data_IF_567710236331
#
_entry.id   IF_567710236331
#
_cell.length_a   1.000
_cell.length_b   1.000
_cell.length_c   1.000
_cell.angle_alpha   90.00
_cell.angle_beta   90.00
_cell.angle_gamma   90.00
#
_symmetry.space_group_name_H-M   'P 1'
#
loop_
_entity.id
_entity.type
_entity.pdbx_description
1 polymer ?
#
# COMPACT_ATOMS: atom_id res chain seq x y z
N UNK A 1 0.98 12.58 5.84
CA UNK A 1 0.26 12.03 6.84
C UNK A 1 2.07 11.79 7.83
N UNK A 2 2.06 12.47 8.73
CA UNK A 2 3.07 12.49 9.97
C UNK A 2 4.25 11.40 10.15
N UNK A 3 5.44 11.65 9.54
CA UNK A 3 6.35 10.33 9.84
C UNK A 3 6.74 10.09 11.15
N UNK A 4 6.04 9.19 12.10
CA UNK A 4 5.97 8.66 13.23
C UNK A 4 6.35 7.10 13.05
N UNK A 5 7.75 6.50 13.54
CA UNK A 5 7.95 5.16 13.39
C UNK A 5 7.29 4.78 14.45
N UNK A 6 5.83 4.22 14.34
CA UNK A 6 5.58 3.32 15.41
C UNK A 6 5.64 2.21 14.98
N UNK A 7 6.23 1.14 15.92
CA UNK A 7 7.09 -0.35 15.85
C UNK A 7 6.05 -1.35 15.40
N UNK A 8 6.82 -1.82 14.59
CA UNK A 8 5.85 -2.79 13.84
C UNK A 8 5.44 -3.68 14.70
N UNK A 9 5.13 -4.19 15.96
CA UNK A 9 4.87 -5.14 16.93
C UNK A 9 3.43 -4.63 17.34
N UNK A 10 2.99 -2.93 17.43
CA UNK A 10 1.86 -2.24 17.67
C UNK A 10 0.77 -2.78 17.06
N UNK A 11 1.04 -3.38 15.32
CA UNK A 11 0.10 -2.66 14.30
C UNK A 11 -0.05 -4.59 13.76
N UNK A 12 0.16 -5.52 14.25
CA UNK A 12 0.48 -7.06 13.61
C UNK A 12 -1.10 -7.85 13.55
N UNK A 13 -2.13 -7.21 14.53
CA UNK A 13 -3.69 -7.68 14.00
C UNK A 13 -4.79 -7.56 13.32
N UNK A 14 -4.09 -6.33 12.37
CA UNK A 14 -4.84 -5.53 10.71
C UNK A 14 -4.78 -6.47 9.83
N UNK A 15 -4.17 -6.78 9.53
CA UNK A 15 -4.43 -7.82 8.22
C UNK A 15 -5.29 -9.15 8.22
N UNK A 16 -5.69 -9.07 7.22
CA UNK A 16 -6.42 -10.01 6.06
C UNK A 16 -5.67 -11.57 6.11
N UNK A 17 -5.94 -12.36 6.49
CA UNK A 17 -4.83 -13.85 6.35
C UNK A 17 -3.81 -13.36 6.74
N UNK A 18 -3.43 -11.98 7.49
CA UNK A 18 -1.83 -12.18 8.27
C UNK A 18 -0.97 -11.48 7.31
N UNK A 19 -1.38 -11.43 5.84
CA UNK A 19 -0.77 -11.01 4.90
C UNK A 19 -1.28 -9.82 3.85
N UNK A 20 -2.78 -9.37 3.62
CA UNK A 20 -3.23 -8.63 2.84
C UNK A 20 -3.82 -7.58 3.79
N UNK A 21 -3.31 -6.41 3.35
CA UNK A 21 -4.64 -5.37 3.97
C UNK A 21 -5.44 -5.17 2.86
N UNK A 22 -7.03 -4.74 3.47
CA UNK A 22 -7.95 -4.13 3.06
C UNK A 22 -8.11 -3.60 1.33
N UNK A 23 -7.02 -2.58 1.31
CA UNK A 23 -6.76 -2.05 0.04
C UNK A 23 -6.59 -2.89 -0.72
N UNK A 24 -5.48 -4.05 -0.70
CA UNK A 24 -4.19 -4.65 -1.40
C UNK A 24 -5.31 -5.53 -2.12
N UNK A 25 -6.28 -5.62 -1.28
CA UNK A 25 -7.43 -6.95 -2.33
C UNK A 25 -8.36 -6.15 -2.64
N UNK A 26 -8.62 -4.74 -2.84
CA UNK A 26 -9.77 -4.16 -3.50
C UNK A 26 -8.90 -3.23 -4.76
N UNK A 27 -7.42 -3.43 -4.64
CA UNK A 27 -6.87 -3.00 -6.12
C UNK A 27 -6.55 -4.40 -6.86
N UNK A 28 -6.60 -5.47 -5.91
CA UNK A 28 -6.24 -6.58 -7.20
C UNK A 28 -7.79 -7.52 -7.34
N UNK A 29 -8.48 -6.71 -7.38
CA UNK A 29 -10.06 -7.03 -8.03
C UNK A 29 -10.37 -6.05 -8.97
N UNK A 30 -10.25 -5.09 -8.58
CA UNK A 30 -10.45 -4.11 -9.57
C UNK A 30 -9.28 -4.48 -11.08
N UNK A 31 -8.14 -4.91 -10.89
CA UNK A 31 -6.99 -4.99 -11.66
C UNK A 31 -7.58 -6.88 -12.31
N UNK A 32 -8.02 -7.40 -11.35
CA UNK A 32 -8.61 -8.56 -12.18
C UNK A 32 -10.04 -8.25 -12.79
N UNK A 33 -10.81 -7.44 -12.45
CA UNK A 33 -12.34 -7.20 -13.21
C UNK A 33 -12.08 -6.60 -14.49
N UNK A 34 -11.46 -5.64 -14.35
CA UNK A 34 -10.93 -4.41 -15.56
C UNK A 34 -10.18 -5.80 -16.72
N UNK A 35 -9.37 -6.41 -16.72
CA UNK A 35 -8.50 -7.48 -16.94
C UNK A 35 -9.57 -8.27 -17.82
N UNK A 36 -10.71 -9.20 -16.97
CA UNK A 36 -11.73 -10.07 -17.66
C UNK A 36 -12.67 -9.17 -18.42
N UNK A 37 -13.10 -8.00 -18.11
CA UNK A 37 -13.78 -6.58 -19.27
C UNK A 37 -13.34 -6.72 -20.41
N UNK A 38 -12.22 -6.28 -20.15
CA UNK A 38 -11.07 -5.82 -21.55
C UNK A 38 -11.10 -7.11 -22.40
N UNK A 39 -11.13 -8.81 -22.12
CA UNK A 39 -11.20 -9.54 -22.44
C UNK A 39 -12.29 -10.34 -23.21
N UNK A 40 -13.68 -9.77 -22.30
CA UNK A 40 -14.72 -9.64 -23.10
C UNK A 40 -15.16 -9.33 -24.05
N UNK A 41 -14.62 -7.65 -23.98
CA UNK A 41 -14.92 -6.77 -24.76
C UNK A 41 -14.07 -7.03 -26.58
N UNK A 42 -12.73 -7.85 -25.51
CA UNK A 42 -11.91 -7.53 -26.90
C UNK A 42 -11.85 -9.13 -27.55
N UNK A 43 -13.22 -8.96 -28.14
CA UNK A 43 -12.64 -10.79 -29.36
C UNK A 43 -11.64 -10.46 -30.56
N UNK A 44 -10.68 -10.67 -29.81
CA UNK A 44 -9.57 -10.47 -30.84
C UNK A 44 -8.78 -11.85 -30.67
N UNK A 45 -8.67 -12.03 -32.11
CA UNK A 45 -7.71 -13.54 -32.39
C UNK A 45 -6.38 -13.50 -32.17
N UNK A 46 -5.71 -11.84 -32.04
CA UNK A 46 -4.34 -11.54 -32.12
C UNK A 46 -3.92 -11.68 -30.55
N UNK A 47 -2.82 -12.92 -30.23
CA UNK A 47 -2.07 -13.06 -29.42
C UNK A 47 -1.61 -11.98 -28.21
N UNK A 48 -1.55 -11.24 -29.39
CA UNK A 48 -0.46 -9.60 -28.61
C UNK A 48 -1.59 -8.95 -27.73
N UNK A 49 -2.74 -8.62 -28.12
CA UNK A 49 -4.19 -8.02 -27.78
C UNK A 49 -4.44 -8.88 -26.95
N UNK A 50 -4.69 -10.07 -26.67
CA UNK A 50 -4.73 -10.84 -25.55
C UNK A 50 -4.01 -10.44 -24.29
N UNK A 51 -2.49 -10.83 -24.37
CA UNK A 51 -1.72 -10.44 -23.43
C UNK A 51 -1.60 -9.29 -23.09
N UNK A 52 -1.92 -7.97 -24.13
CA UNK A 52 -1.97 -6.32 -23.34
C UNK A 52 -3.71 -6.44 -22.45
N UNK A 53 -4.55 -7.20 -22.89
CA UNK A 53 -5.74 -7.22 -21.97
C UNK A 53 -5.33 -8.13 -20.72
N UNK A 54 -4.60 -8.58 -20.47
CA UNK A 54 -4.24 -9.26 -18.99
C UNK A 54 -2.91 -8.35 -18.17
N UNK A 55 -2.43 -7.18 -18.79
CA UNK A 55 -1.63 -6.35 -18.28
C UNK A 55 -2.20 -5.82 -16.63
N UNK A 56 -3.31 -5.77 -16.72
CA UNK A 56 -3.86 -4.97 -15.42
C UNK A 56 -3.90 -5.63 -14.08
N UNK A 57 -4.19 -7.14 -14.80
CA UNK A 57 -4.32 -7.98 -13.60
C UNK A 57 -2.58 -8.54 -13.18
N UNK A 58 -2.10 -8.58 -14.27
CA UNK A 58 -0.49 -8.50 -14.10
C UNK A 58 0.11 -7.51 -13.42
N UNK A 59 -0.05 -6.20 -13.57
CA UNK A 59 0.28 -4.99 -13.10
C UNK A 59 0.35 -5.52 -11.56
N UNK A 60 -1.36 -5.30 -11.23
CA UNK A 60 -1.75 -5.47 -9.91
C UNK A 60 -1.60 -6.55 -8.87
N UNK A 61 -1.10 -7.55 -9.69
CA UNK A 61 -1.32 -8.75 -9.01
C UNK A 61 0.46 -8.89 -8.16
N UNK A 62 1.25 -8.05 -9.14
CA UNK A 62 3.05 -8.20 -8.43
C UNK A 62 2.55 -6.72 -7.74
N UNK A 63 2.05 -5.72 -7.28
CA UNK A 63 2.22 -4.74 -6.70
C UNK A 63 1.77 -5.51 -5.45
N UNK A 64 0.71 -6.76 -5.46
CA UNK A 64 0.37 -7.24 -4.10
C UNK A 64 1.01 -8.31 -3.49
N UNK A 65 1.83 -8.97 -4.56
CA UNK A 65 2.79 -9.74 -4.06
C UNK A 65 3.65 -9.53 -2.61
N UNK A 66 3.47 -9.70 -1.18
CA UNK A 66 4.39 -10.01 -0.60
C UNK A 66 6.04 -9.98 -0.87
N UNK A 67 6.57 -9.12 0.13
CA UNK A 67 8.09 -9.38 0.08
C UNK A 67 8.54 -9.31 1.31
N UNK A 68 9.78 -9.80 1.70
CA UNK A 68 10.69 -10.07 2.90
C UNK A 68 10.54 -8.52 2.90
N UNK A 69 10.64 -8.24 4.79
CA UNK A 69 10.99 -6.89 4.80
C UNK A 69 9.94 -5.88 4.73
N UNK A 70 9.19 -5.98 3.95
CA UNK A 70 7.75 -5.39 3.84
C UNK A 70 6.50 -5.88 3.79
N UNK A 71 5.12 -5.15 3.50
CA UNK A 71 3.84 -6.18 3.29
C UNK A 71 3.85 -6.63 1.99
N UNK A 72 4.30 -5.44 0.94
CA UNK A 72 3.84 -6.05 -0.30
C UNK A 72 4.92 -5.09 -1.21
N UNK A 73 4.89 -5.36 -2.95
CA UNK A 73 5.31 -4.75 -3.60
C UNK A 73 5.21 -2.80 -3.67
N UNK A 74 4.19 -2.92 -3.14
CA UNK A 74 4.07 -1.05 -2.95
C UNK A 74 3.79 -0.57 -2.63
N UNK A 75 4.13 -1.03 -0.96
CA UNK A 75 4.77 -0.31 0.15
C UNK A 75 6.43 -0.31 -0.01
N UNK A 76 7.12 -0.93 -0.77
CA UNK A 76 8.00 -1.23 -0.91
C UNK A 76 8.51 -0.10 -1.89
N UNK A 77 7.73 -0.40 -2.63
CA UNK A 77 8.36 1.51 -4.15
C UNK A 77 7.90 2.34 -3.20
N UNK A 78 6.53 2.45 -2.61
CA UNK A 78 6.25 4.03 -1.56
C UNK A 78 7.35 3.70 -0.28
N UNK A 79 8.03 3.27 -0.03
CA UNK A 79 9.12 3.67 1.13
C UNK A 79 9.99 4.21 0.56
N UNK A 80 10.20 3.62 -0.38
CA UNK A 80 11.60 4.19 -1.60
C UNK A 80 11.22 5.75 -2.07
N UNK A 81 10.02 5.82 -2.54
CA UNK A 81 9.98 7.32 -3.45
C UNK A 81 9.35 8.29 -1.66
N UNK A 82 9.25 8.10 -0.50
CA UNK A 82 8.95 8.59 0.19
C UNK A 82 10.31 9.00 0.95
N UNK A 83 11.51 8.05 0.55
CA UNK A 83 12.96 8.74 1.40
C UNK A 83 13.50 9.50 0.44
N UNK A 84 13.38 9.16 -1.22
CA UNK A 84 13.67 10.31 -1.80
C UNK A 84 13.41 11.53 -1.64
N UNK A 85 11.94 11.82 -1.46
CA UNK A 85 11.10 12.92 -1.96
C UNK A 85 11.02 13.72 -0.55
N UNK A 86 11.14 12.83 0.70
CA UNK A 86 10.74 13.43 1.89
C UNK A 86 11.93 13.62 2.64
N UNK A 87 12.13 14.10 3.88
CA UNK A 87 13.26 14.27 5.08
C UNK A 87 13.81 12.63 5.12
N UNK A 88 15.21 12.65 4.78
CA UNK A 88 16.06 11.43 5.23
C UNK A 88 16.08 11.13 6.63
N UNK A 89 15.81 12.23 7.67
CA UNK A 89 16.38 11.71 9.08
C UNK A 89 14.96 11.63 9.84
N UNK A 90 14.66 10.42 10.27
CA UNK A 90 13.64 9.72 11.56
C UNK A 90 14.43 10.49 12.20
N UNK A 91 12.95 11.00 13.42
CA UNK A 91 12.56 11.64 14.60
C UNK A 91 11.83 10.99 15.15
N UNK A 92 12.48 10.23 16.09
CA UNK A 92 11.50 9.76 17.57
C UNK A 92 11.45 10.43 18.34
N UNK A 93 9.96 10.63 18.12
CA UNK A 93 9.00 11.24 19.43
C UNK A 93 8.72 10.77 20.62
N UNK A 94 9.06 9.72 20.93
CA UNK A 94 8.88 8.65 22.09
C UNK A 94 7.08 7.90 22.19
N UNK A 95 7.28 6.91 23.28
CA UNK A 95 5.59 6.41 23.56
C UNK A 95 4.69 7.63 23.94
N UNK A 96 4.97 8.45 24.48
CA UNK A 96 4.58 9.10 25.66
C UNK A 96 4.09 10.74 24.72
N UNK A 97 4.07 10.80 23.20
CA UNK A 97 3.88 12.44 22.42
C UNK A 97 2.67 12.87 22.93
N UNK A 98 1.17 11.45 23.10
CA UNK A 98 0.10 12.50 23.25
C UNK A 98 -0.28 13.39 24.62
N UNK A 99 0.53 12.96 25.51
CA UNK A 99 0.69 13.86 26.93
C UNK A 99 0.45 15.23 27.02
N UNK A 100 1.90 15.57 26.12
CA UNK A 100 2.06 17.02 26.23
C UNK A 100 1.12 17.70 25.57
N UNK A 101 0.83 17.54 24.23
CA UNK A 101 0.06 17.83 23.02
C UNK A 101 -1.64 18.10 23.60
N UNK A 102 -1.78 17.28 24.25
CA UNK A 102 -3.34 17.25 24.80
C UNK A 102 -4.03 18.43 26.30
N UNK A 103 -2.54 19.10 26.46
CA UNK A 103 -2.56 20.18 27.09
C UNK A 103 -1.83 21.10 26.54
N UNK A 104 -1.19 21.13 25.67
CA UNK A 104 -1.02 22.41 25.05
C UNK A 104 -2.27 22.85 23.79
N UNK A 105 -2.94 21.77 23.23
CA UNK A 105 -4.61 22.39 22.42
C UNK A 105 -5.44 23.36 23.79
N UNK A 106 -5.25 22.51 25.04
CA UNK A 106 -6.17 23.20 26.11
C UNK A 106 -6.10 24.64 26.88
N UNK A 107 -4.67 24.92 26.47
CA UNK A 107 -4.41 26.14 26.88
C UNK A 107 -4.31 27.19 25.84
N UNK A 108 -4.63 26.82 24.47
CA UNK A 108 -4.92 27.67 23.44
C UNK A 108 -6.17 28.71 23.44
N UNK A 109 -7.49 28.03 24.14
CA UNK A 109 -8.78 28.79 24.07
C UNK A 109 -8.57 29.79 24.83
#
# INVERSE_FOLDING_TARGET
>A
MNGYLVPANAKRGTLIFNIFRPVDLIMFSVGAGLSLLLLMITQSSSTLVVILSCLPVGITGLLVVPIPNYHNVLCAIQSILRFYNERRNYIWRGWCFYGEFGSEDKNKK
#
